data_IF_761162607124
#
_entry.id   IF_761162607124
#
_cell.length_a   1.000
_cell.length_b   1.000
_cell.length_c   1.000
_cell.angle_alpha   90.00
_cell.angle_beta   90.00
_cell.angle_gamma   90.00
#
_symmetry.space_group_name_H-M   'P 1'
#
loop_
_entity.id
_entity.type
_entity.pdbx_description
1 polymer ?
#
# COMPACT_ATOMS: atom_id res chain seq x y z
N UNK A 1 -5.15 12.60 -10.44
CA UNK A 1 -6.02 11.45 -10.73
C UNK A 1 -7.07 10.97 -9.42
N UNK A 2 -8.55 10.75 -9.58
CA UNK A 2 -8.89 9.73 -8.58
C UNK A 2 -8.45 8.45 -8.20
N UNK A 3 -7.96 8.07 -6.91
CA UNK A 3 -7.88 6.69 -6.62
C UNK A 3 -9.05 5.98 -7.45
N UNK A 4 -8.45 4.45 -7.18
CA UNK A 4 -9.25 3.62 -8.03
C UNK A 4 -10.25 3.10 -6.61
N UNK A 5 -9.23 2.60 -5.53
CA UNK A 5 -10.52 2.33 -4.36
C UNK A 5 -10.44 3.19 -3.33
N UNK A 6 -11.44 2.75 -2.50
CA UNK A 6 -11.78 4.04 -1.56
C UNK A 6 -11.08 2.90 -0.24
N UNK A 7 -10.73 3.50 1.20
CA UNK A 7 -10.38 2.88 1.80
C UNK A 7 -10.91 1.67 2.78
N UNK A 8 -12.27 1.79 2.74
CA UNK A 8 -13.03 0.56 3.09
C UNK A 8 -12.98 -0.53 2.39
N UNK A 9 -12.82 -0.39 1.09
CA UNK A 9 -12.14 -1.36 -0.31
C UNK A 9 -11.20 -1.97 0.20
N UNK A 10 -9.98 -1.46 -0.04
CA UNK A 10 -8.58 -1.72 0.47
C UNK A 10 -8.73 -2.42 1.58
N UNK A 11 -9.34 -1.86 3.45
CA UNK A 11 -9.43 -2.97 3.93
C UNK A 11 -10.06 -4.22 4.04
N UNK A 12 -10.92 -4.60 3.53
CA UNK A 12 -11.59 -5.65 3.07
C UNK A 12 -10.87 -6.69 2.14
N UNK A 13 -10.04 -6.57 1.03
CA UNK A 13 -9.62 -6.79 0.17
C UNK A 13 -8.16 -7.72 0.68
N UNK A 14 -7.15 -7.06 1.66
CA UNK A 14 -6.55 -7.08 2.23
C UNK A 14 -6.30 -8.02 3.47
N UNK A 15 -8.18 -8.80 3.82
CA UNK A 15 -8.12 -9.41 5.14
C UNK A 15 -7.74 -10.78 5.32
N UNK A 16 -6.52 -11.39 3.76
CA UNK A 16 -5.93 -12.37 3.86
C UNK A 16 -4.91 -12.37 3.39
N UNK A 17 -3.66 -11.73 4.50
CA UNK A 17 -2.54 -11.74 3.94
C UNK A 17 -1.51 -12.80 4.59
N UNK A 18 -2.31 -13.70 4.77
CA UNK A 18 -1.34 -15.44 4.95
C UNK A 18 -0.55 -15.59 3.09
N UNK A 19 0.76 -15.82 3.36
CA UNK A 19 1.83 -15.89 2.29
C UNK A 19 2.61 -15.08 1.45
N UNK A 20 2.30 -13.20 2.21
CA UNK A 20 3.05 -12.56 1.67
C UNK A 20 4.33 -12.05 2.10
N UNK A 21 4.50 -12.40 3.32
CA UNK A 21 5.76 -12.38 4.32
C UNK A 21 7.14 -12.46 3.79
N UNK A 22 7.27 -13.53 2.26
CA UNK A 22 8.24 -13.71 1.61
C UNK A 22 8.56 -12.50 0.45
N UNK A 23 7.42 -12.07 -0.02
CA UNK A 23 7.01 -10.75 -0.94
C UNK A 23 7.60 -9.62 -0.41
N UNK A 24 8.48 -8.79 -1.58
CA UNK A 24 8.56 -7.70 -1.42
C UNK A 24 7.57 -6.35 -1.71
N UNK A 25 7.54 -5.19 -0.78
CA UNK A 25 6.46 -4.30 -0.81
C UNK A 25 5.99 -4.12 -2.65
N UNK A 26 6.55 -4.36 -3.88
CA UNK A 26 6.08 -4.30 -4.75
C UNK A 26 5.60 -4.88 -5.65
N UNK A 27 6.15 -6.76 -5.26
CA UNK A 27 4.94 -7.64 -5.50
C UNK A 27 4.01 -7.77 -4.68
N UNK A 28 4.24 -7.25 -3.36
CA UNK A 28 2.25 -7.18 -2.54
C UNK A 28 1.56 -5.99 -3.35
N UNK A 29 2.14 -4.90 -3.69
CA UNK A 29 1.24 -3.86 -4.59
C UNK A 29 0.68 -4.35 -5.62
N UNK A 30 1.65 -4.90 -6.27
CA UNK A 30 0.90 -6.06 -7.34
C UNK A 30 -0.03 -7.21 -7.39
N UNK A 31 -0.32 -7.72 -6.48
CA UNK A 31 -0.53 -8.83 -6.07
C UNK A 31 -2.39 -8.05 -5.55
N UNK A 32 -2.51 -7.18 -4.93
CA UNK A 32 -3.66 -6.30 -4.87
C UNK A 32 -4.25 -5.56 -5.88
N UNK A 33 -3.08 -5.31 -6.85
CA UNK A 33 -3.82 -4.23 -7.79
C UNK A 33 -3.61 -2.78 -7.12
N UNK A 34 -2.59 -2.82 -6.08
CA UNK A 34 -2.61 -1.62 -5.31
C UNK A 34 -1.51 -0.67 -6.03
N UNK A 35 -0.64 -0.67 -7.09
CA UNK A 35 0.11 0.10 -7.68
C UNK A 35 -0.30 1.19 -7.95
N UNK A 36 -1.14 1.24 -9.45
CA UNK A 36 -1.82 2.56 -9.32
C UNK A 36 -1.90 3.74 -8.37
N UNK A 37 -3.03 2.95 -7.38
CA UNK A 37 -3.22 3.49 -6.34
C UNK A 37 -2.21 4.27 -4.91
N UNK A 38 -1.03 3.72 -5.19
CA UNK A 38 -0.07 3.96 -4.32
C UNK A 38 0.82 4.86 -4.98
N UNK A 39 1.04 4.61 -6.33
CA UNK A 39 1.96 5.74 -7.34
C UNK A 39 1.12 6.98 -7.29
N UNK A 40 -0.25 6.97 -7.59
CA UNK A 40 -0.71 8.05 -7.45
C UNK A 40 -1.10 8.85 -5.68
N UNK A 41 -1.09 8.02 -4.73
CA UNK A 41 -1.20 8.94 -3.50
C UNK A 41 0.51 9.07 -3.07
N UNK A 42 0.89 8.63 -3.65
CA UNK A 42 2.57 8.94 -3.45
C UNK A 42 2.78 10.66 -3.98
N UNK A 43 2.31 10.77 -5.25
CA UNK A 43 2.46 12.08 -5.92
C UNK A 43 1.15 13.29 -5.09
N UNK A 44 0.10 12.92 -4.62
CA UNK A 44 -1.20 13.88 -4.25
C UNK A 44 -1.30 13.61 -2.53
N UNK A 45 -0.90 12.49 -1.94
CA UNK A 45 -1.38 12.31 -0.48
C UNK A 45 -0.60 11.02 -0.31
N UNK A 46 0.91 11.91 0.37
CA UNK A 46 1.90 10.42 1.37
C UNK A 46 1.11 10.01 2.46
N UNK A 47 0.12 10.65 3.33
CA UNK A 47 -0.65 9.80 4.51
C UNK A 47 -1.55 8.69 4.07
N UNK A 48 -1.99 8.92 2.83
CA UNK A 48 -2.83 7.64 1.84
C UNK A 48 -1.72 6.87 1.48
N UNK A 49 -0.51 6.98 0.88
CA UNK A 49 0.34 5.81 0.46
C UNK A 49 1.19 5.25 1.72
N UNK A 50 1.31 6.03 2.98
CA UNK A 50 1.32 5.07 4.28
C UNK A 50 0.47 4.37 4.81
N UNK A 51 -0.41 4.72 4.34
CA UNK A 51 -2.05 3.94 4.65
C UNK A 51 -1.81 2.56 3.91
N UNK A 52 -1.76 2.62 2.57
CA UNK A 52 -1.21 1.33 1.81
C UNK A 52 -0.24 0.59 2.62
N UNK A 53 0.72 1.18 2.26
CA UNK A 53 1.70 -0.05 2.86
C UNK A 53 1.56 -0.46 4.20
N UNK A 54 0.73 0.34 5.09
CA UNK A 54 0.64 -0.54 7.05
C UNK A 54 -0.15 -1.47 6.22
N UNK A 55 -1.76 -1.14 5.66
CA UNK A 55 -2.31 -2.57 4.98
C UNK A 55 -1.15 -3.80 4.21
N UNK A 56 -0.40 -3.59 3.63
CA UNK A 56 0.22 -4.60 3.16
C UNK A 56 1.92 -5.20 4.30
N UNK A 57 1.03 -4.59 5.61
CA UNK A 57 2.28 -5.13 6.51
C UNK A 57 3.51 -4.79 6.25
N UNK A 58 4.36 -3.67 5.59
CA UNK A 58 5.46 -3.40 5.25
C UNK A 58 5.69 -2.52 6.62
N UNK A 59 7.32 -2.51 7.69
CA UNK A 59 7.68 -2.50 8.57
C UNK A 59 7.58 -1.03 8.40
N UNK A 60 7.69 0.09 9.57
CA UNK A 60 7.31 1.61 9.80
C UNK A 60 8.90 1.70 9.29
N UNK A 61 10.38 0.90 9.33
CA UNK A 61 11.42 1.26 8.71
C UNK A 61 11.39 1.87 7.08
N UNK A 62 11.11 0.70 6.70
CA UNK A 62 10.71 0.84 5.06
C UNK A 62 9.59 1.89 4.89
N UNK A 63 8.50 2.26 5.11
CA UNK A 63 7.34 2.91 5.04
C UNK A 63 8.45 4.51 5.48
N UNK A 64 8.71 4.78 6.18
CA UNK A 64 10.02 5.84 6.34
C UNK A 64 10.72 5.99 5.46
N UNK A 65 11.20 4.92 4.92
CA UNK A 65 12.10 5.14 3.86
C UNK A 65 11.77 5.27 2.54
N UNK A 66 10.45 4.69 2.18
CA UNK A 66 9.95 5.33 1.08
C UNK A 66 8.91 6.11 1.02
N UNK A 67 8.58 6.79 1.84
CA UNK A 67 7.71 7.58 1.60
C UNK A 67 8.24 9.00 2.86
N UNK A 68 9.37 9.65 2.30
CA UNK A 68 9.73 10.67 2.76
C UNK A 68 9.28 12.11 2.59
N UNK A 69 8.91 12.45 3.58
CA UNK A 69 8.45 13.98 3.92
C UNK A 69 8.67 14.90 3.36
#
# INVERSE_FOLDING_TARGET
MPLKRTHKNLLNEIDDLSGIEAMTVNERLLHYDLLYDFDTAMLNNKVRARQILQYLKVDEDSINAMVKD
#
